data_IF_380702911062
#
_entry.id   IF_380702911062
#
_cell.length_a   1.000
_cell.length_b   1.000
_cell.length_c   1.000
_cell.angle_alpha   90.00
_cell.angle_beta   90.00
_cell.angle_gamma   90.00
#
_symmetry.space_group_name_H-M   'P 1'
#
loop_
_entity.id
_entity.type
_entity.pdbx_description
1 polymer ?
#
# COMPACT_ATOMS: atom_id res chain seq x y z
N UNK A 1 28.12 -34.91 10.12
CA UNK A 1 28.64 -33.63 10.08
C UNK A 1 27.35 -33.19 11.15
N UNK A 2 27.25 -31.99 12.34
CA UNK A 2 26.02 -31.45 12.62
C UNK A 2 25.54 -30.91 11.62
N UNK A 3 24.10 -30.28 11.31
CA UNK A 3 23.35 -29.84 10.21
C UNK A 3 23.51 -28.19 10.68
N UNK A 4 24.09 -27.39 9.45
CA UNK A 4 24.45 -26.23 10.34
C UNK A 4 23.75 -24.88 9.22
N UNK A 5 22.62 -25.89 8.62
CA UNK A 5 21.78 -24.91 8.02
C UNK A 5 20.98 -23.70 9.06
N UNK A 6 20.24 -24.74 10.06
CA UNK A 6 19.31 -23.98 10.99
C UNK A 6 19.80 -22.35 11.98
N UNK A 7 21.30 -23.10 12.10
CA UNK A 7 22.40 -22.13 12.85
C UNK A 7 22.80 -21.13 11.78
N UNK A 8 22.58 -21.15 11.01
CA UNK A 8 23.20 -20.18 9.43
C UNK A 8 21.96 -19.22 9.66
N UNK A 9 20.59 -20.11 9.63
CA UNK A 9 19.74 -19.19 8.97
C UNK A 9 19.28 -18.29 10.22
N UNK A 10 18.89 -19.00 11.73
CA UNK A 10 18.85 -17.98 12.73
C UNK A 10 19.41 -16.65 13.08
N UNK A 11 21.47 -16.87 12.29
CA UNK A 11 22.12 -16.14 12.31
C UNK A 11 21.76 -14.91 11.18
N UNK A 12 21.61 -15.47 10.11
CA UNK A 12 20.90 -14.57 9.01
C UNK A 12 19.73 -13.50 9.24
N UNK A 13 18.78 -14.29 9.92
CA UNK A 13 17.52 -13.78 9.87
C UNK A 13 17.50 -12.47 11.35
N UNK A 14 18.31 -12.93 12.39
CA UNK A 14 18.51 -11.93 13.29
C UNK A 14 19.64 -10.41 12.80
N UNK A 15 20.55 -10.58 12.34
CA UNK A 15 21.59 -10.11 11.29
C UNK A 15 20.36 -8.90 10.65
N UNK A 16 19.92 -9.22 9.78
CA UNK A 16 19.16 -9.09 8.58
C UNK A 16 18.21 -7.68 9.90
N UNK A 17 17.29 -8.49 10.35
CA UNK A 17 16.71 -7.61 11.14
C UNK A 17 16.89 -6.39 11.90
N UNK A 18 17.97 -6.50 12.64
CA UNK A 18 18.72 -5.45 12.83
C UNK A 18 19.52 -4.66 12.45
N UNK A 19 20.27 -5.18 11.16
CA UNK A 19 20.32 -4.19 10.09
C UNK A 19 19.20 -3.20 9.28
N UNK A 20 17.83 -3.91 9.64
CA UNK A 20 16.79 -3.67 9.03
C UNK A 20 16.22 -2.32 9.44
N UNK A 21 15.83 -2.71 11.27
CA UNK A 21 15.70 -1.84 11.91
C UNK A 21 16.11 -0.71 12.16
N UNK A 22 17.65 -0.74 12.20
CA UNK A 22 18.71 -0.10 12.20
C UNK A 22 19.16 1.26 11.34
N UNK A 23 18.53 0.78 9.55
CA UNK A 23 18.34 1.54 8.66
C UNK A 23 17.84 2.74 8.45
N UNK A 24 18.24 4.24 8.78
CA UNK A 24 17.96 5.11 8.60
C UNK A 24 16.89 5.49 7.28
N UNK A 25 17.64 4.96 5.93
CA UNK A 25 17.07 5.29 4.89
C UNK A 25 16.05 4.31 4.55
N UNK A 26 15.77 3.15 5.38
CA UNK A 26 14.65 1.90 5.10
C UNK A 26 13.31 2.65 6.24
N UNK A 27 13.92 3.49 7.35
CA UNK A 27 12.79 4.38 7.93
C UNK A 27 12.17 5.25 7.35
N UNK A 28 12.90 5.92 6.66
CA UNK A 28 12.45 7.03 6.18
C UNK A 28 11.84 6.93 4.89
N UNK A 29 12.07 6.29 4.42
CA UNK A 29 11.40 5.19 3.09
C UNK A 29 9.84 4.92 3.50
N UNK A 30 9.64 4.09 4.78
CA UNK A 30 8.71 3.68 5.20
C UNK A 30 7.88 5.01 5.75
N UNK A 31 8.36 5.65 6.60
CA UNK A 31 7.48 6.82 6.66
C UNK A 31 6.71 7.36 5.86
N UNK A 32 7.45 7.93 4.53
CA UNK A 32 6.63 8.13 3.57
C UNK A 32 5.63 7.27 3.11
N UNK A 33 5.91 6.12 3.11
CA UNK A 33 4.64 5.54 2.64
C UNK A 33 3.43 4.96 3.14
N UNK A 34 3.61 5.06 4.96
CA UNK A 34 2.88 5.14 5.72
C UNK A 34 1.72 6.67 5.45
N UNK A 35 2.51 7.68 5.11
CA UNK A 35 1.85 9.14 4.85
C UNK A 35 1.59 9.07 3.66
N UNK A 36 1.63 8.09 2.70
CA UNK A 36 0.76 7.88 1.64
C UNK A 36 1.47 9.38 0.29
N UNK A 37 2.99 9.60 1.07
CA UNK A 37 3.61 10.43 0.06
C UNK A 37 4.24 9.97 -0.92
N UNK A 38 4.73 8.36 -0.75
CA UNK A 38 5.48 7.54 -1.60
C UNK A 38 4.72 7.53 -3.49
N UNK A 39 5.72 6.60 -3.87
CA UNK A 39 5.43 6.68 -5.84
C UNK A 39 6.20 5.39 -5.71
N UNK A 40 6.57 4.70 -7.16
CA UNK A 40 7.05 3.41 -7.22
C UNK A 40 8.72 3.81 -7.30
N UNK A 41 8.98 5.39 -7.19
CA UNK A 41 10.29 5.37 -7.12
C UNK A 41 11.01 5.12 -5.38
N UNK A 42 10.19 5.36 -4.66
CA UNK A 42 10.64 5.17 -3.27
C UNK A 42 10.07 4.21 -3.27
N UNK A 43 9.38 3.11 -3.53
CA UNK A 43 9.22 1.62 -3.61
C UNK A 43 10.54 0.96 -4.31
N UNK A 44 11.22 1.50 -5.92
CA UNK A 44 12.37 1.05 -6.36
C UNK A 44 13.59 1.42 -5.17
N UNK A 45 13.43 2.33 -4.49
CA UNK A 45 15.03 2.77 -3.48
C UNK A 45 14.52 2.14 -2.53
N UNK A 46 13.40 1.39 -1.53
CA UNK A 46 13.29 0.15 -0.73
C UNK A 46 13.98 -1.04 -0.82
N UNK A 47 13.47 -1.38 -2.17
CA UNK A 47 13.40 -2.61 -2.47
C UNK A 47 15.09 -3.30 -3.14
N UNK A 48 16.05 -1.68 -3.77
CA UNK A 48 17.63 -1.70 -3.67
C UNK A 48 17.85 -1.85 -2.29
N UNK A 49 17.85 -0.76 -0.99
CA UNK A 49 17.93 -0.55 0.43
C UNK A 49 18.53 -2.21 0.69
N UNK A 50 16.95 -2.88 0.52
CA UNK A 50 16.57 -4.10 1.33
C UNK A 50 17.48 -5.14 0.79
N UNK A 51 17.41 -5.53 -0.21
CA UNK A 51 18.41 -6.55 -1.24
C UNK A 51 20.00 -6.30 -0.39
N UNK A 52 20.52 -4.73 -0.92
CA UNK A 52 21.73 -4.74 -0.54
C UNK A 52 21.89 -4.94 0.76
N UNK A 53 21.27 -4.64 2.27
CA UNK A 53 21.69 -5.10 3.74
C UNK A 53 21.05 -6.74 3.66
N UNK A 54 20.39 -7.71 2.78
CA UNK A 54 20.18 -8.82 2.62
C UNK A 54 21.72 -8.99 2.36
N UNK A 55 21.87 -8.81 1.05
CA UNK A 55 23.03 -8.89 0.92
C UNK A 55 24.64 -9.16 1.82
N UNK A 56 24.90 -7.73 2.24
CA UNK A 56 25.58 -7.54 3.31
C UNK A 56 25.83 -8.53 4.25
N UNK A 57 24.55 -9.22 4.85
CA UNK A 57 24.10 -10.24 5.95
C UNK A 57 24.48 -11.44 5.38
N UNK A 58 24.09 -11.84 4.29
CA UNK A 58 25.08 -13.25 3.10
C UNK A 58 26.61 -13.05 3.45
N UNK A 59 27.44 -11.81 2.95
CA UNK A 59 28.12 -11.80 2.54
C UNK A 59 29.01 -11.63 4.11
N UNK A 60 28.25 -11.39 5.33
CA UNK A 60 29.44 -11.35 6.59
C UNK A 60 28.76 -12.95 7.27
N UNK A 61 28.31 -13.93 6.69
CA UNK A 61 27.68 -14.76 7.22
C UNK A 61 28.02 -15.93 6.83
N UNK A 62 28.27 -15.71 5.55
CA UNK A 62 28.57 -17.49 4.77
C UNK A 62 30.42 -17.00 4.44
N UNK A 63 31.18 -18.46 4.62
CA UNK A 63 32.57 -18.12 4.28
C UNK A 63 32.55 -19.41 3.87
N UNK A 64 34.37 -19.91 2.95
CA UNK A 64 34.51 -21.18 3.33
C UNK A 64 34.79 -22.06 4.30
N UNK A 65 35.26 -21.21 5.41
CA UNK A 65 35.48 -21.75 6.33
C UNK A 65 34.61 -22.16 7.54
N UNK A 66 33.54 -21.70 7.35
CA UNK A 66 31.96 -21.78 7.96
C UNK A 66 31.33 -23.16 7.15
N UNK A 67 31.14 -23.13 5.90
CA UNK A 67 30.56 -24.37 4.98
C UNK A 67 31.41 -25.68 5.40
N UNK A 68 30.88 -26.68 5.07
CA UNK A 68 31.04 -27.93 5.07
C UNK A 68 31.91 -27.63 3.83
N UNK A 69 32.60 -28.43 3.98
CA UNK A 69 33.90 -28.56 2.88
C UNK A 69 33.80 -27.12 1.99
N UNK A 70 34.01 -26.18 2.56
CA UNK A 70 34.41 -25.04 1.77
C UNK A 70 33.08 -24.97 0.74
N UNK A 71 32.06 -25.22 1.21
CA UNK A 71 30.93 -25.63 -0.54
C UNK A 71 29.73 -25.33 0.44
N UNK A 72 28.66 -24.26 -0.30
CA UNK A 72 27.35 -23.68 -0.06
C UNK A 72 26.43 -24.87 -1.13
N UNK A 73 25.93 -26.07 -0.28
CA UNK A 73 25.29 -27.25 -0.67
C UNK A 73 23.80 -26.37 -0.69
N UNK A 74 23.01 -27.58 -1.93
CA UNK A 74 21.85 -26.89 -2.25
C UNK A 74 21.05 -26.65 -1.00
N UNK A 75 20.62 -27.79 -0.06
CA UNK A 75 20.43 -28.23 0.94
C UNK A 75 20.69 -27.24 2.08
N UNK A 76 21.49 -26.55 2.16
CA UNK A 76 21.88 -25.39 2.78
C UNK A 76 21.14 -24.33 2.35
N UNK A 77 21.60 -23.91 1.00
CA UNK A 77 21.34 -22.25 0.03
C UNK A 77 20.10 -22.72 0.44
N UNK A 78 18.97 -23.67 0.10
CA UNK A 78 17.69 -23.75 -0.26
C UNK A 78 16.45 -23.56 1.16
N UNK A 79 17.58 -23.65 2.55
CA UNK A 79 17.43 -23.85 3.94
C UNK A 79 17.64 -22.20 4.64
N UNK A 80 18.54 -21.73 3.96
CA UNK A 80 18.97 -20.56 4.62
C UNK A 80 18.81 -18.93 3.32
N UNK A 81 19.05 -19.32 2.43
CA UNK A 81 19.02 -18.36 0.87
C UNK A 81 17.55 -17.95 0.63
N UNK A 82 17.34 -19.46 0.30
CA UNK A 82 15.63 -19.33 0.09
C UNK A 82 14.24 -18.79 0.60
N UNK A 83 14.77 -18.70 1.52
CA UNK A 83 13.47 -18.09 2.47
C UNK A 83 13.89 -16.90 2.76
N UNK A 84 14.76 -16.24 2.64
CA UNK A 84 15.65 -15.05 2.99
C UNK A 84 15.00 -13.86 1.67
N UNK A 85 15.19 -14.68 0.60
CA UNK A 85 14.46 -14.02 -0.76
C UNK A 85 13.34 -14.03 -0.55
N UNK A 86 12.32 -15.14 -0.32
CA UNK A 86 10.77 -15.10 -0.12
C UNK A 86 10.59 -14.20 0.63
N UNK A 87 11.10 -13.89 2.17
CA UNK A 87 10.89 -12.76 2.89
C UNK A 87 11.04 -10.98 2.17
N UNK A 88 12.32 -11.12 1.25
CA UNK A 88 12.61 -10.16 0.30
C UNK A 88 11.03 -9.69 0.06
N UNK A 89 10.81 -10.99 -0.86
CA UNK A 89 9.72 -10.59 -2.04
C UNK A 89 8.49 -10.19 -1.23
N UNK A 90 8.01 -10.89 0.00
CA UNK A 90 6.92 -10.38 1.07
C UNK A 90 6.91 -8.83 1.48
N UNK A 91 8.77 -8.39 2.05
CA UNK A 91 8.62 -7.03 2.34
C UNK A 91 7.99 -5.66 0.87
N UNK A 92 9.12 -6.42 -0.15
CA UNK A 92 8.74 -5.42 -1.16
C UNK A 92 7.62 -5.78 -2.16
N UNK A 93 6.55 -6.41 -2.22
CA UNK A 93 5.31 -6.65 -1.97
C UNK A 93 4.62 -6.19 -1.56
N UNK A 94 4.06 -6.13 -0.22
CA UNK A 94 3.23 -5.16 0.39
C UNK A 94 4.09 -3.79 0.70
N UNK A 95 4.99 -3.52 0.44
CA UNK A 95 5.33 -2.01 0.07
C UNK A 95 4.70 -1.78 -1.84
N UNK A 96 4.92 -2.10 -2.51
CA UNK A 96 4.21 -2.06 -3.65
C UNK A 96 2.79 -2.27 -3.54
N UNK A 97 2.41 -3.05 -2.81
CA UNK A 97 0.72 -3.04 -2.48
C UNK A 97 0.30 -1.74 -2.04
N UNK A 98 0.90 -1.53 -1.06
CA UNK A 98 0.77 -0.18 -0.13
C UNK A 98 1.07 1.36 -1.70
N UNK A 99 1.95 1.27 -2.47
CA UNK A 99 2.10 2.45 -3.12
C UNK A 99 0.86 2.44 -4.19
N UNK A 100 0.54 1.13 -4.78
CA UNK A 100 -0.24 0.94 -5.92
C UNK A 100 -1.70 1.85 -4.85
N UNK A 101 -1.92 1.22 -4.07
CA UNK A 101 -3.57 1.78 -3.42
C UNK A 101 -3.62 2.76 -3.31
N UNK A 102 -2.39 3.58 -3.02
CA UNK A 102 -2.59 5.25 -2.46
C UNK A 102 -2.78 6.03 -3.83
N UNK A 103 -1.79 5.26 -5.06
CA UNK A 103 -1.79 5.67 -6.45
C UNK A 103 -3.15 5.82 -7.23
N UNK A 104 -3.71 4.38 -7.17
CA UNK A 104 -4.93 4.43 -7.31
C UNK A 104 -6.21 5.33 -6.37
N UNK A 105 -5.86 5.78 -5.48
CA UNK A 105 -6.93 6.72 -4.82
C UNK A 105 -6.71 8.10 -5.31
N UNK A 106 -5.62 8.14 -5.29
CA UNK A 106 -5.02 9.76 -5.84
C UNK A 106 -5.90 10.02 -7.57
N UNK A 107 -5.80 8.74 -8.28
CA UNK A 107 -6.06 8.76 -9.30
C UNK A 107 -7.72 8.69 -9.45
N UNK A 108 -8.44 7.88 -7.95
CA UNK A 108 -10.00 8.58 -7.87
C UNK A 108 -10.45 7.26 -8.62
N UNK A 109 -9.17 6.05 -8.24
CA UNK A 109 -9.78 4.54 -8.93
C UNK A 109 -9.99 3.98 -7.51
N UNK A 110 -11.22 2.94 -7.51
CA UNK A 110 -11.03 2.19 -6.14
C UNK A 110 -11.15 1.22 -6.29
N UNK A 111 -9.69 1.16 -7.12
CA UNK A 111 -9.14 -0.27 -7.44
C UNK A 111 -8.17 -0.90 -6.24
N UNK A 112 -7.98 -2.02 -5.65
CA UNK A 112 -7.13 -2.56 -4.99
C UNK A 112 -5.76 -2.91 -5.85
N UNK A 113 -4.32 -2.92 -5.20
CA UNK A 113 -3.37 -3.18 -5.90
C UNK A 113 -3.33 -4.68 -5.96
N UNK A 114 -2.75 -5.16 -7.10
CA UNK A 114 -2.65 -6.38 -7.69
C UNK A 114 -1.36 -7.25 -6.80
N UNK A 115 -1.11 -8.30 -6.13
CA UNK A 115 0.29 -8.85 -6.00
C UNK A 115 1.30 -9.77 -6.64
N UNK A 116 2.14 -9.04 -7.38
CA UNK A 116 2.55 -10.27 -8.35
C UNK A 116 3.06 -11.51 -7.96
N UNK A 117 3.13 -12.50 -8.39
CA UNK A 117 3.55 -14.05 -8.07
C UNK A 117 4.97 -14.31 -7.54
N UNK A 118 5.28 -14.56 -6.70
CA UNK A 118 6.85 -15.60 -6.20
C UNK A 118 7.14 -15.57 -7.58
N UNK A 119 8.58 -15.54 -8.09
CA UNK A 119 9.32 -16.03 -9.17
C UNK A 119 10.27 -16.67 -8.26
N UNK A 120 9.57 -18.06 -8.25
CA UNK A 120 10.23 -19.17 -7.47
C UNK A 120 11.60 -19.79 -8.49
N UNK A 121 11.38 -20.17 -9.85
CA UNK A 121 12.27 -20.37 -10.72
C UNK A 121 13.73 -19.66 -10.73
N UNK A 122 13.32 -18.03 -10.53
CA UNK A 122 14.44 -17.15 -10.61
C UNK A 122 14.97 -17.82 -8.92
N UNK A 123 14.55 -17.88 -8.20
CA UNK A 123 15.00 -18.09 -6.49
C UNK A 123 15.69 -19.49 -6.83
N UNK A 124 15.25 -20.67 -7.55
CA UNK A 124 15.81 -21.54 -7.83
C UNK A 124 17.00 -21.60 -8.43
N UNK A 125 17.24 -21.01 -9.74
CA UNK A 125 18.33 -20.24 -10.81
C UNK A 125 19.27 -20.06 -9.51
N UNK A 126 19.14 -19.21 -8.80
CA UNK A 126 20.22 -18.59 -7.45
C UNK A 126 20.71 -19.87 -6.91
N UNK A 127 19.96 -20.45 -6.50
CA UNK A 127 20.68 -21.59 -5.34
C UNK A 127 20.94 -22.81 -6.55
N UNK A 128 20.87 -22.96 -7.47
CA UNK A 128 21.28 -23.97 -8.29
C UNK A 128 22.39 -23.59 -8.72
N UNK A 129 22.80 -22.63 -8.88
CA UNK A 129 24.11 -22.37 -9.51
C UNK A 129 25.45 -22.13 -7.97
N UNK A 130 24.78 -21.56 -6.42
CA UNK A 130 25.46 -21.87 -5.29
C UNK A 130 26.15 -22.74 -5.39
N UNK A 131 25.04 -24.45 -5.74
CA UNK A 131 25.56 -25.80 -5.52
C UNK A 131 26.38 -26.38 -6.54
N UNK A 132 26.21 -25.77 -7.97
CA UNK A 132 27.08 -26.28 -9.04
C UNK A 132 28.66 -26.08 -8.55
N UNK A 133 29.18 -25.27 -8.54
CA UNK A 133 30.27 -24.69 -7.91
C UNK A 133 31.05 -25.66 -7.02
N UNK A 134 32.07 -26.46 -7.17
CA UNK A 134 32.94 -26.76 -6.32
C UNK A 134 33.08 -26.29 -5.11
N UNK A 135 33.78 -24.52 -5.12
CA UNK A 135 34.01 -23.62 -4.18
C UNK A 135 33.36 -22.51 -3.63
N UNK A 136 33.10 -22.39 -2.33
CA UNK A 136 32.08 -21.22 -2.48
C UNK A 136 32.59 -20.10 -2.78
N UNK A 137 34.03 -19.44 -2.95
CA UNK A 137 34.33 -18.55 -2.87
C UNK A 137 34.33 -18.11 -4.63
N UNK A 138 34.29 -19.32 -4.85
CA UNK A 138 34.05 -18.74 -6.96
C UNK A 138 32.66 -18.30 -7.35
N UNK A 139 31.51 -18.01 -6.48
CA UNK A 139 30.17 -18.10 -6.54
C UNK A 139 29.54 -17.47 -5.54
N UNK A 140 30.60 -16.72 -4.15
CA UNK A 140 30.26 -15.77 -2.81
C UNK A 140 29.94 -14.41 -3.91
N UNK A 141 30.06 -13.95 -5.20
CA UNK A 141 29.65 -12.63 -5.76
C UNK A 141 28.21 -12.64 -6.02
N UNK A 142 27.50 -14.06 -6.11
CA UNK A 142 26.14 -14.33 -6.47
C UNK A 142 25.34 -13.77 -5.18
N UNK A 143 26.29 -13.71 -3.84
CA UNK A 143 25.68 -13.51 -2.69
C UNK A 143 25.03 -11.91 -2.58
N UNK A 144 25.59 -11.09 -3.34
CA UNK A 144 25.53 -10.06 -3.47
C UNK A 144 24.42 -9.39 -4.88
N UNK A 145 24.81 -9.22 -5.92
CA UNK A 145 24.39 -8.66 -6.86
C UNK A 145 22.75 -9.75 -7.82
N UNK A 146 23.20 -10.36 -7.54
CA UNK A 146 21.89 -11.21 -8.02
C UNK A 146 20.68 -11.16 -6.88
N UNK A 147 21.17 -10.88 -5.52
CA UNK A 147 20.23 -10.98 -4.52
C UNK A 147 19.34 -9.21 -4.86
N UNK A 148 20.48 -8.70 -4.90
CA UNK A 148 20.01 -7.58 -5.01
C UNK A 148 18.44 -7.02 -5.92
N UNK A 149 19.29 -7.66 -7.49
CA UNK A 149 18.52 -7.36 -8.81
C UNK A 149 17.13 -8.44 -8.65
N UNK A 150 16.93 -9.37 -7.86
CA UNK A 150 16.23 -10.63 -7.39
C UNK A 150 15.23 -9.25 -6.53
N UNK A 151 15.11 -8.54 -6.10
CA UNK A 151 15.35 -7.50 -4.55
C UNK A 151 13.82 -6.46 -5.77
N UNK A 152 14.57 -5.97 -6.58
CA UNK A 152 14.32 -4.77 -7.20
C UNK A 152 13.69 -5.74 -8.08
N UNK A 153 13.06 -6.52 -8.92
CA UNK A 153 12.79 -7.18 -9.81
C UNK A 153 11.47 -7.59 -9.71
N UNK A 154 11.29 -7.74 -8.14
CA UNK A 154 9.68 -7.49 -7.04
C UNK A 154 8.91 -6.19 -7.46
N UNK A 155 9.63 -4.94 -8.18
CA UNK A 155 9.31 -4.33 -8.34
C UNK A 155 8.38 -3.92 -9.12
N UNK A 156 9.31 -4.88 -10.34
CA UNK A 156 9.20 -4.57 -11.97
C UNK A 156 8.32 -5.41 -12.53
N UNK A 157 7.71 -6.86 -11.14
CA UNK A 157 6.52 -7.15 -12.17
C UNK A 157 5.18 -6.60 -10.85
N UNK A 158 5.37 -5.82 -9.72
CA UNK A 158 4.32 -5.45 -9.08
C UNK A 158 3.79 -4.06 -10.08
N UNK A 159 4.24 -3.33 -10.84
CA UNK A 159 4.35 -2.57 -11.60
C UNK A 159 3.36 -3.25 -12.87
N UNK A 160 4.32 -4.42 -13.59
CA UNK A 160 3.55 -5.07 -14.73
C UNK A 160 2.34 -5.75 -14.20
N UNK A 161 2.00 -5.99 -13.25
CA UNK A 161 0.88 -7.20 -13.27
C UNK A 161 -0.32 -5.92 -12.65
N UNK A 162 -0.08 -4.64 -12.14
CA UNK A 162 -0.93 -3.76 -12.14
C UNK A 162 -1.40 -2.85 -12.79
N UNK A 163 -0.13 -2.38 -14.12
CA UNK A 163 -0.25 -2.31 -15.37
C UNK A 163 -1.27 -2.91 -16.46
N UNK A 164 -1.02 -4.41 -16.45
CA UNK A 164 -1.58 -5.29 -17.29
C UNK A 164 -3.00 -5.29 -16.29
N UNK A 165 -3.30 -4.66 -15.20
CA UNK A 165 -5.06 -5.80 -14.80
C UNK A 165 -5.49 -3.54 -15.46
N UNK A 166 -5.10 -2.93 -14.89
CA UNK A 166 -5.85 -1.82 -15.30
C UNK A 166 -5.94 -1.70 -16.88
N UNK A 167 -5.00 -2.15 -17.61
CA UNK A 167 -5.05 -2.18 -19.62
C UNK A 167 -5.92 -2.68 -19.26
N UNK A 168 -6.01 -4.17 -18.75
CA UNK A 168 -7.16 -4.92 -19.68
C UNK A 168 -8.87 -4.61 -18.79
N UNK A 169 -8.89 -3.84 -18.10
CA UNK A 169 -10.28 -3.08 -17.66
C UNK A 169 -10.35 -1.72 -18.32
N UNK A 170 -9.70 -1.33 -19.14
CA UNK A 170 -10.10 -0.56 -20.12
C UNK A 170 -9.20 1.12 -19.42
N UNK A 171 -8.16 0.93 -18.64
CA UNK A 171 -7.38 2.27 -18.37
C UNK A 171 -6.24 2.37 -19.17
N UNK A 172 -5.96 3.04 -19.14
CA UNK A 172 -4.84 3.28 -19.82
C UNK A 172 -3.61 4.18 -19.30
N UNK A 173 -3.22 2.86 -18.31
CA UNK A 173 -1.31 3.19 -17.61
C UNK A 173 -0.73 3.53 -18.56
N UNK A 174 0.25 4.40 -18.04
CA UNK A 174 1.46 4.36 -18.86
C UNK A 174 2.78 3.61 -18.01
N UNK A 175 3.69 2.96 -18.13
CA UNK A 175 4.57 2.65 -18.08
C UNK A 175 5.97 3.72 -18.20
N UNK A 176 6.85 4.24 -17.15
CA UNK A 176 7.81 4.78 -17.30
C UNK A 176 9.21 4.91 -16.89
N UNK A 177 10.11 4.26 -17.70
CA UNK A 177 11.27 3.73 -17.24
C UNK A 177 12.56 5.07 -17.11
N UNK A 178 13.21 4.86 -16.19
CA UNK A 178 14.10 6.14 -15.85
C UNK A 178 15.55 5.77 -15.78
N UNK A 179 16.85 6.21 -16.33
CA UNK A 179 17.84 6.15 -16.18
C UNK A 179 18.75 6.75 -14.87
N UNK A 180 19.37 6.33 -13.78
CA UNK A 180 19.82 6.69 -12.85
C UNK A 180 21.56 7.46 -13.05
N UNK A 181 21.66 7.93 -14.09
CA UNK A 181 22.67 7.95 -14.75
C UNK A 181 23.94 7.60 -15.31
N UNK A 182 25.06 6.94 -14.63
CA UNK A 182 25.10 5.94 -15.47
C UNK A 182 24.98 4.53 -16.16
N UNK A 183 23.81 4.49 -16.78
CA UNK A 183 23.04 3.74 -17.89
C UNK A 183 24.23 2.97 -18.58
N UNK A 184 24.30 1.75 -19.04
CA UNK A 184 24.45 1.40 -20.39
C UNK A 184 23.91 1.55 -21.45
N UNK A 185 24.37 1.05 -22.93
CA UNK A 185 23.31 1.48 -24.08
C UNK A 185 21.96 0.95 -24.18
N UNK A 186 21.89 -0.33 -23.51
CA UNK A 186 21.00 -1.28 -23.95
C UNK A 186 19.67 -0.50 -22.69
N UNK A 187 20.45 -0.24 -21.20
CA UNK A 187 18.99 0.80 -20.51
C UNK A 187 19.00 2.24 -21.20
N UNK A 188 19.45 2.58 -21.44
CA UNK A 188 19.27 3.96 -22.09
C UNK A 188 18.42 3.55 -23.52
N UNK A 189 18.28 2.94 -24.04
CA UNK A 189 17.92 2.61 -25.41
C UNK A 189 16.03 2.08 -24.60
N UNK A 190 15.73 2.11 -23.65
CA UNK A 190 14.24 1.65 -23.08
C UNK A 190 14.00 2.63 -21.99
N UNK A 191 14.54 3.81 -21.76
CA UNK A 191 14.08 4.73 -21.48
C UNK A 191 13.60 5.52 -22.23
N UNK A 192 12.20 5.90 -21.21
CA UNK A 192 11.08 6.70 -21.78
C UNK A 192 9.72 6.47 -20.92
N UNK A 193 8.54 7.01 -21.83
CA UNK A 193 7.13 6.77 -21.27
C UNK A 193 6.55 5.86 -22.08
N UNK A 194 5.59 5.12 -21.79
CA UNK A 194 5.21 3.79 -22.99
C UNK A 194 3.77 3.58 -22.31
N UNK A 195 2.89 3.82 -23.44
CA UNK A 195 1.64 3.42 -23.23
C UNK A 195 1.76 1.59 -23.03
N UNK A 196 0.64 1.20 -22.04
CA UNK A 196 0.28 -0.19 -22.11
C UNK A 196 0.33 -1.47 -23.59
N UNK A 197 -0.09 -0.60 -24.28
CA UNK A 197 -0.37 -1.17 -25.88
C UNK A 197 0.73 -1.09 -26.78
N UNK A 198 1.81 -0.30 -26.09
CA UNK A 198 2.82 -0.41 -27.12
C UNK A 198 4.13 -0.48 -25.94
N UNK A 199 4.13 -1.32 -25.29
CA UNK A 199 5.58 -1.58 -24.17
C UNK A 199 6.97 -2.25 -25.15
N UNK A 200 7.71 -1.96 -24.88
CA UNK A 200 9.11 -2.16 -25.52
C UNK A 200 9.41 -4.38 -24.86
N UNK A 201 9.25 -5.24 -25.37
CA UNK A 201 9.40 -6.45 -24.80
C UNK A 201 10.46 -7.02 -23.66
N UNK A 202 11.19 -5.81 -23.42
CA UNK A 202 12.29 -6.07 -21.99
C UNK A 202 12.55 -4.89 -21.30
N UNK A 203 10.86 -4.05 -21.31
CA UNK A 203 10.85 -2.65 -20.26
C UNK A 203 10.93 -3.29 -19.23
N UNK A 204 10.64 -4.45 -18.31
CA UNK A 204 11.20 -4.90 -16.81
C UNK A 204 12.14 -5.89 -17.02
N UNK A 205 12.95 -5.65 -17.75
CA UNK A 205 14.51 -6.70 -17.40
C UNK A 205 15.45 -6.15 -17.03
N UNK A 206 16.45 -6.80 -16.53
CA UNK A 206 17.52 -6.13 -15.74
C UNK A 206 18.47 -6.80 -16.19
N UNK A 207 19.88 -5.90 -16.35
CA UNK A 207 21.04 -6.73 -16.47
C UNK A 207 21.72 -6.57 -15.01
N UNK A 208 23.20 -7.00 -15.09
CA UNK A 208 23.96 -6.79 -14.03
C UNK A 208 24.34 -5.17 -13.31
N UNK A 209 23.90 -5.14 -12.19
CA UNK A 209 24.13 -3.75 -11.61
C UNK A 209 23.24 -2.56 -11.75
N UNK A 210 22.34 -3.55 -12.31
CA UNK A 210 21.18 -2.22 -12.97
C UNK A 210 20.79 -1.31 -11.76
N UNK A 211 20.39 -0.06 -11.61
CA UNK A 211 19.97 0.92 -11.29
C UNK A 211 18.46 1.65 -11.62
N UNK A 212 18.50 0.87 -13.11
CA UNK A 212 16.81 1.78 -13.54
C UNK A 212 16.21 1.73 -12.53
N UNK A 213 15.02 2.72 -12.54
CA UNK A 213 13.62 2.54 -12.59
C UNK A 213 12.52 2.47 -13.30
N UNK A 214 11.65 1.39 -12.72
CA UNK A 214 10.46 1.20 -13.62
C UNK A 214 9.34 2.18 -12.76
N UNK A 215 8.28 2.71 -13.33
CA UNK A 215 7.49 3.81 -12.93
C UNK A 215 6.29 3.37 -13.61
N UNK A 216 5.17 3.70 -12.18
CA UNK A 216 3.46 3.08 -13.12
C UNK A 216 3.34 4.97 -13.12
N UNK A 217 2.78 5.20 -14.05
CA UNK A 217 1.67 6.30 -14.12
C UNK A 217 -0.11 5.84 -14.55
N UNK A 218 -0.59 6.05 -13.71
CA UNK A 218 -2.18 5.73 -13.64
C UNK A 218 -2.75 6.39 -14.94
N UNK A 219 -3.27 5.88 -15.80
CA UNK A 219 -4.25 6.16 -16.64
C UNK A 219 -4.53 7.78 -17.42
N UNK A 220 -5.07 8.45 -18.29
CA UNK A 220 -4.86 9.50 -18.19
C UNK A 220 -6.69 10.64 -17.72
N UNK A 221 -7.03 9.64 -16.84
CA UNK A 221 -8.16 9.72 -15.97
C UNK A 221 -9.48 9.89 -17.29
N UNK A 222 -9.82 9.06 -18.11
CA UNK A 222 -10.49 8.98 -18.82
C UNK A 222 -11.24 7.71 -18.31
N UNK A 223 -12.80 7.51 -18.19
CA UNK A 223 -13.39 6.74 -17.57
C UNK A 223 -14.20 5.99 -18.54
N UNK A 224 -14.67 5.23 -18.47
CA UNK A 224 -15.43 4.23 -19.46
C UNK A 224 -16.90 4.19 -18.72
N UNK A 225 -17.80 5.05 -19.01
CA UNK A 225 -19.20 4.95 -18.52
C UNK A 225 -19.55 3.32 -18.55
N UNK A 226 -19.75 2.76 -17.35
CA UNK A 226 -20.01 1.26 -17.66
C UNK A 226 -21.85 1.23 -18.15
N UNK A 227 -22.80 2.42 -17.85
CA UNK A 227 -23.63 2.29 -18.49
C UNK A 227 -23.95 2.51 -19.95
N UNK A 228 -23.43 3.65 -20.26
CA UNK A 228 -23.32 4.08 -21.67
C UNK A 228 -22.62 3.75 -22.52
N UNK A 229 -21.19 2.66 -22.32
CA UNK A 229 -20.54 2.70 -22.66
C UNK A 229 -19.71 3.54 -23.24
N UNK A 230 -19.82 4.86 -23.10
CA UNK A 230 -18.94 6.01 -23.58
C UNK A 230 -18.05 6.50 -22.76
N UNK A 231 -16.54 7.61 -23.31
CA UNK A 231 -15.54 7.84 -22.84
C UNK A 231 -15.78 9.40 -22.03
N UNK A 232 -15.28 9.48 -21.23
CA UNK A 232 -15.59 10.65 -20.38
C UNK A 232 -14.72 11.12 -20.72
N UNK A 233 -15.42 12.64 -21.56
CA UNK A 233 -13.75 13.84 -21.42
C UNK A 233 -12.89 14.38 -20.41
N UNK A 234 -11.88 14.36 -20.73
CA UNK A 234 -10.70 14.44 -19.94
C UNK A 234 -11.28 16.00 -19.22
N UNK A 235 -12.08 17.44 -20.05
CA UNK A 235 -11.88 18.17 -19.20
C UNK A 235 -13.71 17.90 -18.37
N UNK A 236 -14.25 17.03 -18.57
CA UNK A 236 -15.17 16.82 -17.49
C UNK A 236 -15.11 16.01 -16.02
N UNK A 237 -13.78 15.61 -16.18
CA UNK A 237 -13.16 15.19 -14.80
C UNK A 237 -12.66 16.35 -14.09
N UNK A 238 -12.19 17.22 -14.92
CA UNK A 238 -11.83 18.53 -13.97
C UNK A 238 -12.89 19.23 -13.18
N UNK A 239 -14.05 19.00 -14.49
CA UNK A 239 -15.23 20.28 -14.09
C UNK A 239 -15.85 19.16 -12.54
N UNK A 240 -15.75 17.93 -12.50
CA UNK A 240 -15.71 17.35 -11.02
C UNK A 240 -15.20 17.44 -10.15
N UNK A 241 -13.92 17.64 -10.33
CA UNK A 241 -12.71 17.90 -9.15
C UNK A 241 -12.43 19.06 -8.79
N UNK A 242 -13.10 19.88 -9.36
CA UNK A 242 -12.72 21.54 -9.52
C UNK A 242 -14.43 21.84 -8.60
N UNK A 243 -15.49 21.12 -8.63
CA UNK A 243 -16.92 21.05 -8.09
C UNK A 243 -16.39 20.17 -6.62
N UNK A 244 -15.63 19.09 -6.65
CA UNK A 244 -15.35 18.73 -5.28
C UNK A 244 -14.07 19.72 -4.47
N UNK A 245 -13.21 20.30 -5.18
CA UNK A 245 -12.56 21.10 -4.58
C UNK A 245 -13.32 22.19 -3.92
N UNK A 246 -14.24 23.07 -4.72
CA UNK A 246 -15.14 23.59 -4.13
C UNK A 246 -15.97 23.53 -2.97
N UNK A 247 -16.80 22.28 -2.78
CA UNK A 247 -16.97 21.30 -2.09
C UNK A 247 -16.51 20.88 -0.52
N UNK A 248 -14.86 20.69 -1.20
CA UNK A 248 -13.77 20.57 -0.06
C UNK A 248 -13.55 22.15 0.56
N UNK A 249 -13.65 23.31 -0.51
CA UNK A 249 -13.21 24.44 -0.16
C UNK A 249 -14.32 24.54 1.41
N UNK A 250 -15.73 24.23 0.96
CA UNK A 250 -16.34 24.75 1.97
C UNK A 250 -16.15 23.86 3.12
N UNK A 251 -16.00 22.54 3.21
CA UNK A 251 -15.91 21.77 4.25
C UNK A 251 -14.18 22.02 4.77
N UNK A 252 -13.71 22.79 5.59
CA UNK A 252 -12.37 23.03 5.73
C UNK A 252 -12.51 22.69 7.38
N UNK A 253 -12.48 21.26 7.51
CA UNK A 253 -12.46 20.75 8.75
C UNK A 253 -10.71 21.47 9.35
N UNK A 254 -11.04 21.96 10.61
CA UNK A 254 -10.01 22.06 11.74
C UNK A 254 -8.91 20.97 11.82
N UNK A 255 -7.61 20.82 12.49
CA UNK A 255 -7.23 19.92 12.69
C UNK A 255 -7.78 18.92 14.07
N UNK A 256 -8.61 19.85 14.81
CA UNK A 256 -8.71 18.83 15.64
C UNK A 256 -10.15 18.09 15.41
N UNK A 257 -10.95 19.06 14.29
CA UNK A 257 -12.24 18.67 13.97
C UNK A 257 -12.05 17.25 12.46
N UNK A 258 -11.07 17.17 12.29
CA UNK A 258 -10.11 16.22 11.31
C UNK A 258 -10.24 14.89 12.43
N UNK A 259 -9.57 15.33 13.10
CA UNK A 259 -8.63 14.09 14.48
C UNK A 259 -10.12 13.53 14.52
N UNK A 260 -10.76 14.06 14.90
CA UNK A 260 -12.19 13.50 15.75
C UNK A 260 -13.37 12.34 15.09
N UNK A 261 -12.98 13.14 13.75
CA UNK A 261 -13.74 12.71 12.63
C UNK A 261 -13.07 11.77 12.39
N UNK A 262 -11.50 11.50 12.27
CA UNK A 262 -11.05 10.15 11.83
C UNK A 262 -11.43 9.06 12.59
N UNK A 263 -11.03 9.64 14.13
CA UNK A 263 -10.91 8.55 15.59
C UNK A 263 -12.36 7.81 15.21
N UNK A 264 -13.48 8.77 15.31
CA UNK A 264 -15.06 7.80 15.00
C UNK A 264 -15.27 7.50 13.66
N UNK A 265 -14.64 7.63 12.74
CA UNK A 265 -14.75 6.62 11.31
C UNK A 265 -14.09 5.35 11.63
N UNK A 266 -12.95 5.32 11.91
CA UNK A 266 -11.78 4.12 12.40
C UNK A 266 -12.32 3.43 13.28
N UNK A 267 -12.87 4.18 14.48
CA UNK A 267 -13.15 3.05 15.82
C UNK A 267 -14.51 3.54 16.46
N UNK A 268 -15.38 3.08 15.74
CA UNK A 268 -16.46 3.20 16.30
C UNK A 268 -16.91 3.37 17.82
N UNK A 269 -16.33 2.74 18.19
CA UNK A 269 -16.34 2.08 19.81
C UNK A 269 -16.47 3.08 20.64
N UNK A 270 -15.50 4.21 20.07
CA UNK A 270 -15.77 5.72 20.57
C UNK A 270 -16.80 6.27 20.94
N UNK A 271 -18.04 5.95 20.26
CA UNK A 271 -19.57 6.63 20.53
C UNK A 271 -19.80 6.10 21.67
N UNK A 272 -20.11 5.02 22.78
CA UNK A 272 -19.87 4.63 23.62
C UNK A 272 -19.38 5.23 24.63
N UNK A 273 -18.14 6.00 24.34
CA UNK A 273 -17.69 6.78 25.54
C UNK A 273 -18.09 8.11 25.87
N UNK A 274 -19.29 8.04 25.29
CA UNK A 274 -20.25 9.29 25.19
C UNK A 274 -21.80 9.00 25.18
N UNK A 275 -22.13 9.86 26.21
CA UNK A 275 -23.77 10.05 26.22
C UNK A 275 -24.30 10.94 24.63
N UNK A 276 -25.67 10.60 24.21
CA UNK A 276 -25.98 11.26 23.15
C UNK A 276 -26.20 12.97 23.39
N UNK A 277 -26.60 12.88 24.97
CA UNK A 277 -25.52 14.66 25.18
C UNK A 277 -24.06 14.97 25.10
N UNK A 278 -23.41 14.27 25.42
CA UNK A 278 -21.94 14.55 25.86
C UNK A 278 -21.77 14.30 24.23
N UNK A 279 -22.05 13.76 23.42
CA UNK A 279 -21.58 13.94 21.95
C UNK A 279 -21.86 14.82 21.28
N UNK A 280 -23.22 15.07 21.42
CA UNK A 280 -24.16 16.40 21.09
C UNK A 280 -23.01 17.99 21.41
N UNK A 281 -22.90 17.70 23.00
CA UNK A 281 -22.05 18.93 23.24
C UNK A 281 -20.46 19.02 22.55
N UNK A 282 -19.87 17.81 22.25
CA UNK A 282 -18.32 17.69 21.78
C UNK A 282 -18.46 18.11 20.37
N UNK A 283 -19.52 17.47 19.65
CA UNK A 283 -19.75 18.08 17.97
C UNK A 283 -19.49 19.99 18.25
N UNK A 284 -20.92 19.96 18.90
CA UNK A 284 -20.49 21.67 19.59
C UNK A 284 -19.53 22.36 19.56
N UNK A 285 -18.70 21.97 20.47
CA UNK A 285 -17.34 22.05 21.18
C UNK A 285 -16.32 22.45 19.73
N UNK A 286 -16.12 21.41 19.20
CA UNK A 286 -15.37 21.48 17.81
C UNK A 286 -16.02 22.05 16.96
N UNK A 287 -17.23 23.02 16.86
CA UNK A 287 -18.04 23.72 15.76
C UNK A 287 -18.74 23.24 15.18
N UNK A 288 -19.09 22.27 15.18
CA UNK A 288 -19.71 21.50 14.24
C UNK A 288 -21.77 22.21 14.48
N UNK A 289 -22.11 22.07 13.59
CA UNK A 289 -23.78 22.80 14.14
C UNK A 289 -24.25 21.11 13.74
N UNK A 290 -25.64 20.84 14.93
CA UNK A 290 -26.25 19.85 14.91
C UNK A 290 -27.85 20.28 14.93
N UNK A 291 -28.46 19.41 14.12
CA UNK A 291 -29.84 19.66 13.22
C UNK A 291 -30.83 18.60 13.88
N UNK A 292 -32.49 19.19 13.87
CA UNK A 292 -32.85 18.11 14.15
C UNK A 292 -33.00 16.73 13.26
N UNK A 293 -33.54 15.45 13.39
CA UNK A 293 -33.74 14.45 11.93
C UNK A 293 -34.60 15.10 10.89
N UNK A 294 -34.45 15.33 9.63
CA UNK A 294 -34.80 15.23 8.58
C UNK A 294 -36.06 14.42 8.03
N UNK A 295 -36.10 13.13 8.58
CA UNK A 295 -37.26 12.05 7.92
C UNK A 295 -37.69 11.21 9.27
N UNK A 296 -38.34 10.49 9.16
CA UNK A 296 -38.83 9.34 10.12
C UNK A 296 -39.75 10.06 11.46
N UNK A 297 -40.23 9.32 12.65
CA UNK A 297 -41.09 9.92 13.49
C UNK A 297 -40.47 10.92 14.00
N UNK A 298 -39.50 11.19 13.93
CA UNK A 298 -38.86 11.93 14.97
C UNK A 298 -38.60 12.90 14.25
N UNK A 299 -38.86 13.87 12.91
CA UNK A 299 -38.70 14.53 11.89
C UNK A 299 -38.74 16.22 12.45
N UNK A 300 -37.66 17.08 12.40
CA UNK A 300 -38.30 18.40 13.20
C UNK A 300 -38.12 18.41 14.74
N UNK A 301 -38.73 17.08 15.31
CA UNK A 301 -38.52 17.08 17.24
C UNK A 301 -37.27 17.91 17.86
N UNK A 302 -36.70 18.90 18.19
CA UNK A 302 -35.42 19.69 18.98
C UNK A 302 -35.45 17.96 19.53
N UNK A 303 -33.92 17.72 19.62
CA UNK A 303 -33.46 16.94 20.93
C UNK A 303 -33.64 17.17 22.56
N UNK A 304 -33.91 18.52 22.70
CA UNK A 304 -34.27 18.83 24.21
C UNK A 304 -35.72 18.31 24.48
N UNK A 305 -36.48 17.99 23.27
CA UNK A 305 -37.71 17.85 23.26
C UNK A 305 -38.21 16.18 23.26
N UNK A 306 -36.74 14.98 22.82
CA UNK A 306 -37.11 13.87 22.76
C UNK A 306 -36.78 13.50 21.40
N UNK A 307 -36.31 14.78 20.68
CA UNK A 307 -35.90 14.29 19.51
C UNK A 307 -34.89 13.48 18.99
N UNK A 308 -34.44 13.21 18.06
CA UNK A 308 -32.71 13.10 17.41
C UNK A 308 -32.09 14.20 16.36
N UNK A 309 -30.67 14.24 16.65
CA UNK A 309 -29.73 14.87 16.19
C UNK A 309 -29.23 14.71 14.42
N UNK A 310 -28.61 15.21 13.75
CA UNK A 310 -27.87 15.08 12.89
C UNK A 310 -26.88 16.28 13.01
N UNK A 311 -25.51 15.42 12.72
CA UNK A 311 -24.73 16.67 12.57
C UNK A 311 -23.64 16.07 11.44
N UNK A 312 -23.54 17.00 10.14
CA UNK A 312 -22.45 16.66 9.05
C UNK A 312 -21.51 17.32 9.11
N UNK A 313 -19.90 16.46 8.81
CA UNK A 313 -19.13 17.12 9.15
C UNK A 313 -18.03 17.06 8.16
N UNK A 314 -18.59 16.01 7.31
CA UNK A 314 -17.38 16.49 5.67
C UNK A 314 -18.38 15.45 4.30
N UNK A 315 -18.39 16.41 3.44
CA UNK A 315 -19.19 16.12 2.05
C UNK A 315 -20.38 15.36 2.17
N UNK A 316 -20.14 14.18 2.24
CA UNK A 316 -21.59 13.27 2.57
C UNK A 316 -21.59 12.88 3.72
N UNK A 317 -20.26 12.82 4.49
CA UNK A 317 -20.24 11.96 5.69
C UNK A 317 -21.19 12.88 7.09
N UNK A 318 -21.66 11.72 7.96
CA UNK A 318 -22.50 12.60 8.69
C UNK A 318 -22.62 11.31 10.38
N UNK A 319 -23.32 11.67 11.04
CA UNK A 319 -23.72 11.13 12.56
C UNK A 319 -24.93 11.81 12.52
N UNK A 320 -25.88 10.32 13.13
CA UNK A 320 -27.30 11.20 13.56
C UNK A 320 -27.13 9.71 14.76
N UNK A 321 -28.47 11.10 15.47
CA UNK A 321 -28.59 9.91 16.70
C UNK A 321 -30.33 10.13 16.24
N UNK A 322 -30.49 8.44 16.89
CA UNK A 322 -32.09 8.20 16.84
C UNK A 322 -32.53 7.83 17.89
N UNK A 323 -33.11 8.34 18.31
CA UNK A 323 -33.74 8.07 20.30
C UNK A 323 -34.52 6.57 20.11
N UNK A 324 -34.85 5.98 21.22
CA UNK A 324 -35.44 4.76 21.62
C UNK A 324 -37.10 4.60 20.92
N UNK A 325 -37.84 5.74 21.24
CA UNK A 325 -39.03 5.55 20.94
C UNK A 325 -39.32 5.56 19.46
N UNK A 326 -39.73 5.26 19.00
CA UNK A 326 -39.90 4.99 16.96
C UNK A 326 -39.17 4.55 16.29
N UNK A 327 -37.54 4.01 16.57
CA UNK A 327 -36.71 3.73 15.81
C UNK A 327 -37.32 1.81 15.23
N UNK A 328 -36.73 1.46 13.76
CA UNK A 328 -37.35 0.16 13.14
C UNK A 328 -36.37 -0.71 14.19
N UNK A 329 -35.30 -0.15 15.14
CA UNK A 329 -34.00 -0.92 15.93
C UNK A 329 -34.85 -1.16 17.07
N UNK A 330 -34.44 -2.43 18.01
CA UNK A 330 -35.02 -2.05 19.78
C UNK A 330 -33.88 -1.78 20.05
N UNK A 331 -34.22 -0.19 20.46
CA UNK A 331 -33.82 1.36 21.68
C UNK A 331 -33.05 2.00 20.30
N UNK A 332 -31.95 3.09 21.28
CA UNK A 332 -32.01 4.32 20.37
C UNK A 332 -30.24 3.66 19.69
N UNK A 333 -29.87 4.48 19.00
CA UNK A 333 -28.82 4.00 18.10
C UNK A 333 -28.45 5.58 17.35
N UNK A 334 -26.62 5.25 17.31
CA UNK A 334 -26.26 5.90 16.44
C UNK A 334 -25.97 5.27 14.65
N UNK A 335 -26.19 6.66 13.81
CA UNK A 335 -26.24 6.07 12.38
C UNK A 335 -25.23 7.17 11.91
N UNK A 336 -24.17 6.11 11.28
CA UNK A 336 -22.49 7.01 10.87
C UNK A 336 -22.36 6.60 9.46
N UNK A 337 -22.57 7.52 9.05
CA UNK A 337 -22.08 7.49 6.99
C UNK A 337 -20.65 7.86 6.79
N UNK A 338 -19.86 7.46 6.39
CA UNK A 338 -18.81 7.83 5.62
C UNK A 338 -18.23 7.65 4.47
N UNK A 339 -17.37 8.20 3.63
CA UNK A 339 -17.12 8.04 2.09
C UNK A 339 -16.35 6.39 2.21
N UNK A 340 -15.51 6.51 3.80
CA UNK A 340 -14.53 5.35 3.63
C UNK A 340 -15.15 3.89 4.03
N UNK A 341 -16.33 3.70 4.94
CA UNK A 341 -17.07 2.67 5.21
C UNK A 341 -18.38 2.39 4.95
N UNK A 342 -18.91 3.31 4.14
CA UNK A 342 -20.22 3.46 3.77
C UNK A 342 -21.47 3.51 4.93
N UNK A 343 -22.19 3.54 5.10
CA UNK A 343 -23.53 3.46 6.26
C UNK A 343 -23.71 2.31 7.15
N UNK A 344 -23.35 2.62 8.41
CA UNK A 344 -23.20 1.94 9.71
C UNK A 344 -23.81 1.96 10.88
N UNK A 345 -24.74 1.26 11.20
CA UNK A 345 -25.31 1.61 12.96
C UNK A 345 -24.49 1.20 14.14
N UNK A 346 -25.09 2.25 15.22
CA UNK A 346 -24.00 1.90 16.27
C UNK A 346 -25.22 1.76 17.44
N UNK A 347 -25.54 0.62 18.68
CA UNK A 347 -25.88 0.72 19.38
C UNK A 347 -24.98 2.43 20.81
N UNK A 348 -25.63 2.16 21.94
CA UNK A 348 -25.14 3.47 22.51
C UNK A 348 -23.65 3.40 23.05
N UNK A 349 -23.65 1.86 23.39
CA UNK A 349 -22.19 1.07 23.52
C UNK A 349 -21.23 1.18 22.29
N UNK A 350 -21.98 1.51 21.64
CA UNK A 350 -20.56 1.62 20.37
C UNK A 350 -20.29 0.03 19.41
N UNK A 351 -21.15 -0.57 19.74
CA UNK A 351 -21.54 -1.91 19.22
C UNK A 351 -22.21 -1.70 18.04
N UNK A 352 -21.85 -2.58 16.90
CA UNK A 352 -21.99 -2.80 15.33
C UNK A 352 -23.52 -3.13 15.45
N UNK A 353 -24.69 -2.42 15.29
CA UNK A 353 -25.82 -3.31 14.99
C UNK A 353 -26.49 -3.56 13.34
N UNK A 354 -26.99 -4.61 12.88
CA UNK A 354 -27.48 -4.60 11.81
C UNK A 354 -28.73 -3.95 11.47
#
# INVERSE_FOLDING_TARGET
MPDKAPELYEKIQRLFEQKFQQDSVIQDLYQLILEGNADYKEAGEFAIRTGELLAQVFETTFSAAELPDGRLYLNIAQRTVGPMLKGNYELVTDVCGQVQEQLNRKAGLGLKAVKPKLNQDRINGILNKFSNEPRFDDVAWMLAEPVENFTQSVVDDAVRENADFQYRTGLHPKIVRTSTGNCCKWCDKLTGTYSCDDLPDNIYRRHERCRCRVEFLPGDGRRQNVHTKKWTEPGQADKIERRKQVTRKKSGLTQEQRVFVAKMEDNPKILGSYTPETLKEKFTELGFESKPLGRGKHKGIPFEEGGGYRVNYRGDGYLQYHPEKGSRHNGAYYKLSSAAYGLRRFDLNGDEIS
#
